data_IF_169303521819
#
_entry.id   IF_169303521819
#
_cell.length_a   1.000
_cell.length_b   1.000
_cell.length_c   1.000
_cell.angle_alpha   90.00
_cell.angle_beta   90.00
_cell.angle_gamma   90.00
#
_symmetry.space_group_name_H-M   'P 1'
#
loop_
_entity.id
_entity.type
_entity.pdbx_description
1 polymer ?
#
# COMPACT_ATOMS: atom_id res chain seq x y z
N UNK A 1 -27.85 10.85 3.36
CA UNK A 1 -27.06 11.42 3.38
C UNK A 1 -27.20 12.91 4.14
N UNK A 2 -25.92 13.62 5.21
CA UNK A 2 -25.97 14.89 6.33
C UNK A 2 -24.82 15.64 6.01
N UNK A 3 -24.81 16.39 6.41
CA UNK A 3 -23.40 17.24 6.41
C UNK A 3 -21.99 16.52 7.45
N UNK A 4 -22.82 15.54 8.09
CA UNK A 4 -21.60 14.30 8.69
C UNK A 4 -21.17 13.56 7.24
N UNK A 5 -21.29 12.90 6.33
CA UNK A 5 -21.53 12.04 5.44
C UNK A 5 -20.04 12.04 4.81
N UNK A 6 -19.52 13.06 5.06
CA UNK A 6 -17.61 13.30 4.64
C UNK A 6 -16.78 12.85 5.61
N UNK A 7 -17.04 13.23 7.15
CA UNK A 7 -16.27 12.90 8.30
C UNK A 7 -16.56 11.04 8.44
N UNK A 8 -17.68 10.47 7.87
CA UNK A 8 -17.84 9.62 8.09
C UNK A 8 -17.04 8.94 7.00
N UNK A 9 -17.15 9.08 5.79
CA UNK A 9 -16.33 8.90 4.68
C UNK A 9 -14.97 9.07 5.01
N UNK A 10 -14.34 9.68 5.41
CA UNK A 10 -13.06 10.29 6.11
C UNK A 10 -12.36 8.77 7.13
N UNK A 11 -13.62 8.96 8.19
CA UNK A 11 -13.39 7.63 9.19
C UNK A 11 -12.89 6.44 8.89
N UNK A 12 -13.85 5.72 7.63
CA UNK A 12 -14.01 4.49 6.99
C UNK A 12 -12.45 4.58 5.94
N UNK A 13 -12.01 5.75 5.46
CA UNK A 13 -11.05 6.00 4.65
C UNK A 13 -9.35 5.88 5.58
N UNK A 14 -9.84 6.23 6.41
CA UNK A 14 -8.92 6.36 7.59
C UNK A 14 -9.03 4.53 7.97
N UNK A 15 -9.69 4.11 8.22
CA UNK A 15 -9.48 2.48 8.63
C UNK A 15 -8.89 1.79 7.67
N UNK A 16 -9.23 1.88 6.42
CA UNK A 16 -8.42 1.21 5.24
C UNK A 16 -7.09 1.50 5.46
N UNK A 17 -6.65 3.07 5.57
CA UNK A 17 -5.53 3.39 5.08
C UNK A 17 -4.41 2.75 6.42
N UNK A 18 -5.16 2.35 7.63
CA UNK A 18 -4.24 1.45 8.50
C UNK A 18 -3.96 0.20 8.07
N UNK A 19 -5.41 -0.70 7.64
CA UNK A 19 -5.21 -2.03 7.40
C UNK A 19 -4.28 -1.71 6.35
N UNK A 20 -4.07 -1.36 5.31
CA UNK A 20 -2.60 -1.25 4.57
C UNK A 20 -1.60 -1.07 4.59
N UNK A 21 -1.53 -0.06 5.91
CA UNK A 21 -0.41 -0.43 6.31
C UNK A 21 0.26 -1.72 6.88
N UNK A 22 -0.62 -2.28 7.87
CA UNK A 22 -0.47 -4.30 8.29
C UNK A 22 0.28 -5.08 6.78
N UNK A 23 -0.32 -4.48 6.00
CA UNK A 23 0.12 -5.07 4.91
C UNK A 23 1.97 -5.22 5.16
N UNK A 24 2.32 -4.07 4.85
CA UNK A 24 4.06 -3.41 4.88
C UNK A 24 4.30 -3.63 6.29
N UNK A 25 3.93 -4.10 7.64
CA UNK A 25 4.19 -4.60 8.73
C UNK A 25 4.88 -5.90 9.39
N UNK A 26 3.43 -6.55 8.54
CA UNK A 26 3.42 -8.02 8.79
C UNK A 26 4.46 -8.94 7.79
N UNK A 27 3.58 -8.75 6.53
CA UNK A 27 4.44 -9.18 5.20
C UNK A 27 5.59 -8.82 5.18
N UNK A 28 6.78 -9.58 5.30
CA UNK A 28 8.01 -9.18 4.82
C UNK A 28 8.47 -9.54 3.60
N UNK A 29 10.09 -8.79 3.10
CA UNK A 29 9.82 -8.41 2.00
C UNK A 29 10.71 -9.85 1.30
N UNK A 30 10.87 -10.99 1.65
CA UNK A 30 11.33 -12.50 0.64
C UNK A 30 9.86 -12.54 -0.08
N UNK A 31 8.73 -12.85 0.82
CA UNK A 31 7.38 -12.67 0.06
C UNK A 31 7.24 -11.82 -0.74
N UNK A 32 7.37 -10.52 -0.85
CA UNK A 32 6.96 -9.51 -2.36
C UNK A 32 7.69 -10.15 -3.14
N UNK A 33 9.42 -10.19 -2.82
CA UNK A 33 10.35 -10.44 -4.08
C UNK A 33 10.17 -11.43 -4.89
N UNK A 34 9.78 -12.67 -4.34
CA UNK A 34 9.93 -13.89 -5.07
C UNK A 34 8.03 -13.64 -6.82
N UNK A 35 7.01 -12.79 -5.30
CA UNK A 35 5.71 -12.77 -6.18
C UNK A 35 6.25 -11.76 -7.36
N UNK A 36 7.36 -10.74 -7.54
CA UNK A 36 7.46 -10.04 -8.05
C UNK A 36 8.56 -10.44 -9.21
N UNK A 37 9.19 -11.31 -8.82
CA UNK A 37 10.25 -12.36 -10.01
C UNK A 37 8.99 -12.92 -10.55
N UNK A 38 7.87 -13.95 -10.05
CA UNK A 38 6.77 -14.50 -10.85
C UNK A 38 6.07 -13.70 -11.85
N UNK A 39 6.21 -12.35 -11.38
CA UNK A 39 5.62 -11.33 -12.57
C UNK A 39 6.32 -10.97 -13.33
N UNK A 40 7.65 -10.39 -13.25
CA UNK A 40 8.42 -10.03 -14.56
C UNK A 40 8.80 -10.98 -15.15
N UNK A 41 8.92 -12.37 -14.27
CA UNK A 41 8.92 -13.59 -15.59
C UNK A 41 7.88 -13.83 -16.38
N UNK A 42 6.30 -13.58 -16.25
CA UNK A 42 5.14 -13.31 -16.65
C UNK A 42 5.16 -12.35 -18.01
N UNK A 43 5.41 -11.03 -17.70
CA UNK A 43 5.67 -10.00 -18.41
C UNK A 43 6.62 -9.99 -19.79
N UNK A 44 8.07 -10.65 -19.55
CA UNK A 44 8.74 -10.96 -20.44
C UNK A 44 8.10 -12.35 -21.47
N UNK A 45 7.23 -13.28 -20.70
CA UNK A 45 6.72 -14.09 -21.88
C UNK A 45 5.62 -13.71 -22.31
N UNK A 46 4.96 -12.65 -21.93
CA UNK A 46 3.80 -11.99 -22.78
C UNK A 46 3.87 -11.33 -23.87
N UNK A 47 3.23 -12.17 -24.88
CA UNK A 47 3.46 -11.16 -26.43
C UNK A 47 2.77 -9.95 -26.44
N UNK A 48 3.33 -8.90 -27.03
CA UNK A 48 3.40 -7.69 -27.40
C UNK A 48 3.65 -7.15 -26.00
N UNK A 49 3.62 -7.55 -24.78
CA UNK A 49 4.09 -6.70 -23.83
C UNK A 49 5.50 -6.92 -23.14
N UNK A 50 5.96 -7.85 -24.29
CA UNK A 50 7.59 -8.07 -23.96
C UNK A 50 7.99 -7.55 -24.91
N UNK A 51 7.55 -6.00 -25.63
CA UNK A 51 7.97 -4.94 -26.16
C UNK A 51 8.26 -3.74 -25.27
N UNK A 52 7.73 -3.81 -24.24
CA UNK A 52 8.08 -2.96 -23.45
C UNK A 52 8.67 -3.46 -21.85
N UNK A 53 10.35 -2.76 -21.81
CA UNK A 53 11.07 -3.20 -21.13
C UNK A 53 11.28 -2.32 -19.79
N UNK A 54 11.52 -2.61 -19.03
CA UNK A 54 12.20 -1.64 -17.62
C UNK A 54 13.18 -1.54 -17.80
N UNK A 55 13.59 -0.01 -17.70
CA UNK A 55 15.07 0.65 -17.65
C UNK A 55 15.62 -0.06 -16.15
N UNK A 56 14.93 -0.10 -14.96
CA UNK A 56 15.40 -0.62 -13.86
C UNK A 56 15.08 -1.62 -13.46
N UNK A 57 15.24 -2.56 -12.82
CA UNK A 57 14.74 -4.43 -12.09
C UNK A 57 13.59 -3.95 -11.20
N UNK A 58 12.84 -4.39 -11.53
CA UNK A 58 11.94 -4.13 -10.28
C UNK A 58 12.10 -5.18 -8.77
N UNK A 59 12.05 -4.86 -8.18
CA UNK A 59 12.44 -5.26 -6.49
C UNK A 59 11.60 -5.13 -5.37
N UNK A 60 11.41 -5.83 -4.36
CA UNK A 60 10.46 -5.22 -3.26
C UNK A 60 11.39 -4.61 -2.42
N UNK A 61 10.29 -3.40 -1.82
CA UNK A 61 11.24 -2.27 -1.24
C UNK A 61 12.05 -2.65 0.31
N UNK A 62 13.15 -2.18 0.45
CA UNK A 62 14.04 -2.50 1.34
C UNK A 62 13.53 -3.06 2.83
N UNK A 63 13.94 -3.17 3.69
CA UNK A 63 13.20 -3.96 4.80
C UNK A 63 13.26 -2.43 5.03
N UNK A 64 14.01 -1.41 5.65
CA UNK A 64 14.03 -0.33 6.29
C UNK A 64 12.85 1.13 5.49
N UNK A 65 12.97 0.88 4.07
CA UNK A 65 11.32 1.33 3.81
C UNK A 65 10.01 0.71 3.96
N UNK A 66 10.45 -0.35 3.95
CA UNK A 66 8.88 -1.52 4.11
C UNK A 66 8.31 -0.64 5.14
N UNK A 67 9.27 -0.99 6.58
CA UNK A 67 8.85 -0.43 8.23
C UNK A 67 8.41 1.17 8.02
N UNK A 68 9.27 1.68 6.99
CA UNK A 68 8.95 3.58 7.05
C UNK A 68 7.73 4.37 6.01
N UNK A 69 7.23 3.08 5.05
CA UNK A 69 5.67 3.04 4.44
C UNK A 69 4.81 2.44 5.24
N UNK A 70 4.95 1.20 6.22
CA UNK A 70 4.22 1.01 7.08
C UNK A 70 3.86 1.65 8.35
N UNK A 71 4.99 2.14 8.29
CA UNK A 71 4.58 3.60 10.14
C UNK A 71 3.79 4.66 9.14
N UNK A 72 4.54 5.32 8.18
CA UNK A 72 4.06 6.27 7.69
C UNK A 72 2.00 6.11 7.38
N UNK A 73 1.52 4.75 7.06
CA UNK A 73 0.57 4.50 6.69
C UNK A 73 -0.50 4.51 8.25
N UNK A 74 0.21 3.80 9.16
CA UNK A 74 0.30 3.61 10.82
C UNK A 74 -0.10 5.10 11.23
N UNK A 75 0.47 5.71 10.78
CA UNK A 75 0.44 7.36 11.67
C UNK A 75 -0.90 8.31 11.22
N UNK A 76 -0.48 8.55 9.58
CA UNK A 76 -1.68 9.43 9.03
C UNK A 76 -3.27 8.81 9.23
N UNK A 77 -3.36 7.38 9.05
CA UNK A 77 -4.40 6.67 9.67
C UNK A 77 -5.31 7.05 11.42
N UNK A 78 -4.42 7.05 11.78
CA UNK A 78 -4.40 7.10 13.35
C UNK A 78 -4.90 8.62 13.40
N UNK A 79 -4.01 9.89 12.67
CA UNK A 79 -4.80 11.33 12.75
C UNK A 79 -6.10 11.09 11.90
N UNK A 80 -6.43 10.58 10.93
CA UNK A 80 -7.45 11.09 10.05
C UNK A 80 -8.48 9.96 10.73
N UNK A 81 -8.54 8.93 11.54
CA UNK A 81 -9.65 8.32 12.14
C UNK A 81 -9.82 9.20 13.56
N UNK A 82 -8.44 9.44 14.11
CA UNK A 82 -9.15 10.24 15.46
C UNK A 82 -9.63 11.59 15.64
N UNK A 83 -9.85 11.98 14.28
CA UNK A 83 -10.09 13.54 14.14
C UNK A 83 -11.28 13.41 13.32
N UNK A 84 -11.26 12.44 12.34
CA UNK A 84 -12.81 12.46 11.73
C UNK A 84 -14.01 12.10 12.95
N UNK A 85 -13.87 11.37 14.00
CA UNK A 85 -14.71 10.38 14.93
C UNK A 85 -14.75 12.13 15.64
N UNK A 86 -14.11 12.96 15.75
CA UNK A 86 -14.20 14.18 16.94
C UNK A 86 -15.76 14.96 16.28
N UNK A 87 -14.92 14.86 14.89
CA UNK A 87 -16.20 16.16 13.37
C UNK A 87 -17.42 15.54 12.82
N UNK A 88 -17.82 13.75 13.30
CA UNK A 88 -18.58 13.03 12.48
C UNK A 88 -19.56 12.83 13.62
#
# INVERSE_FOLDING_TARGET
MNSLSVWAWMFLFGHLVWATGFMFLISWRGYWQELIETLAWAHERTPLANLIRWRDKPVALSIVQARLVGLAHFSVAFLIASTSGKFG
#
